data_IF_233353163590
#
_entry.id   IF_233353163590
#
_cell.length_a   1.000
_cell.length_b   1.000
_cell.length_c   1.000
_cell.angle_alpha   90.00
_cell.angle_beta   90.00
_cell.angle_gamma   90.00
#
_symmetry.space_group_name_H-M   'P 1'
#
loop_
_entity.id
_entity.type
_entity.pdbx_description
1 polymer ?
#
# COMPACT_ATOMS: atom_id res chain seq x y z
N UNK A 1 15.31 26.19 15.58
CA UNK A 1 16.25 25.82 16.58
C UNK A 1 15.25 24.77 16.92
N UNK A 2 15.43 23.53 17.91
CA UNK A 2 14.81 22.13 17.93
C UNK A 2 12.62 22.61 18.76
N UNK A 3 12.79 23.25 19.06
CA UNK A 3 11.48 24.55 19.31
C UNK A 3 10.94 24.49 18.24
N UNK A 4 11.04 25.08 16.87
CA UNK A 4 10.47 25.18 15.77
C UNK A 4 10.26 24.16 14.82
N UNK A 5 11.01 23.43 15.13
CA UNK A 5 11.00 21.74 14.49
C UNK A 5 9.73 20.88 14.99
N UNK A 6 9.73 21.09 16.48
CA UNK A 6 8.67 20.97 17.15
C UNK A 6 7.32 20.96 16.72
N UNK A 7 7.54 22.55 16.97
CA UNK A 7 6.14 23.63 16.49
C UNK A 7 5.74 22.91 15.17
N UNK A 8 6.57 22.88 13.91
CA UNK A 8 6.48 22.46 12.39
C UNK A 8 5.98 21.16 12.38
N UNK A 9 6.29 19.79 13.25
CA UNK A 9 5.85 18.76 13.35
C UNK A 9 4.42 18.60 14.00
N UNK A 10 4.17 19.56 15.03
CA UNK A 10 2.72 19.53 15.45
C UNK A 10 1.70 20.30 14.60
N UNK A 11 1.90 20.83 14.17
CA UNK A 11 1.30 22.10 13.57
C UNK A 11 0.90 21.64 11.86
N UNK A 12 1.91 21.34 11.36
CA UNK A 12 1.83 20.82 9.63
C UNK A 12 2.03 19.21 9.82
N UNK A 13 2.70 18.53 9.99
CA UNK A 13 3.21 17.00 9.99
C UNK A 13 2.29 16.41 10.61
N UNK A 14 1.51 16.02 12.16
CA UNK A 14 0.56 15.82 12.66
C UNK A 14 -0.68 15.93 12.10
N UNK A 15 -1.13 17.07 11.77
CA UNK A 15 -2.63 17.08 10.93
C UNK A 15 -2.58 16.51 9.81
N UNK A 16 -1.18 15.77 9.10
CA UNK A 16 -1.49 15.46 7.75
C UNK A 16 -1.44 13.72 8.47
N UNK A 17 -0.78 13.49 9.20
CA UNK A 17 -0.46 12.32 9.62
C UNK A 17 -1.56 11.45 10.20
N UNK A 18 -2.56 12.58 11.01
CA UNK A 18 -3.94 11.72 11.62
C UNK A 18 -4.56 11.31 10.06
N UNK A 19 -4.75 11.54 9.39
CA UNK A 19 -4.96 11.04 7.90
C UNK A 19 -4.45 10.12 7.94
N UNK A 20 -3.78 9.29 8.14
CA UNK A 20 -2.85 7.88 8.06
C UNK A 20 -2.94 6.85 8.82
N UNK A 21 -3.88 7.32 9.90
CA UNK A 21 -4.13 6.19 11.20
C UNK A 21 -4.71 4.81 11.15
N UNK A 22 -5.13 4.55 10.00
CA UNK A 22 -6.24 3.47 9.37
C UNK A 22 -6.25 3.54 8.16
N UNK A 23 -6.14 2.46 7.61
CA UNK A 23 -5.67 1.65 5.97
C UNK A 23 -7.21 2.43 5.85
N UNK A 24 -8.16 2.55 6.25
CA UNK A 24 -9.82 3.22 6.01
C UNK A 24 -9.52 4.53 5.42
N UNK A 25 -8.90 5.58 6.74
CA UNK A 25 -8.41 6.45 6.37
C UNK A 25 -7.27 6.40 5.17
N UNK A 26 -6.49 6.28 4.82
CA UNK A 26 -5.83 6.22 3.63
C UNK A 26 -6.15 5.88 2.07
N UNK A 27 -7.76 4.87 2.50
CA UNK A 27 -8.35 4.81 1.41
C UNK A 27 -9.14 5.85 0.73
N UNK A 28 -9.76 6.57 1.52
CA UNK A 28 -10.35 8.02 1.25
C UNK A 28 -9.69 9.29 1.43
N UNK A 29 -9.25 8.92 1.10
CA UNK A 29 -8.13 10.40 0.88
C UNK A 29 -8.65 10.91 -0.53
N UNK A 30 -8.79 11.97 -0.45
CA UNK A 30 -9.44 13.16 -1.57
C UNK A 30 -8.05 13.14 -2.69
N UNK A 31 -8.15 12.91 -3.73
CA UNK A 31 -7.73 13.04 -4.99
C UNK A 31 -6.60 13.94 -5.36
N UNK A 32 -7.33 15.23 -5.32
CA UNK A 32 -7.35 16.55 -5.38
C UNK A 32 -6.35 17.31 -4.63
N UNK A 33 -6.07 16.60 -3.06
CA UNK A 33 -5.40 17.56 -2.40
C UNK A 33 -3.91 16.93 -2.28
N UNK A 34 -3.92 16.22 -3.37
CA UNK A 34 -2.37 15.31 -3.78
C UNK A 34 -1.82 14.94 -4.73
N UNK A 35 -2.17 16.22 -5.60
CA UNK A 35 -1.99 15.61 -7.10
C UNK A 35 -1.04 15.05 -7.31
N UNK A 36 0.46 15.11 -7.03
CA UNK A 36 1.50 14.58 -7.46
C UNK A 36 1.77 13.02 -6.99
N UNK A 37 0.76 12.42 -5.77
CA UNK A 37 0.53 10.95 -5.69
C UNK A 37 -0.50 10.20 -5.97
N UNK A 38 -0.73 10.46 -7.56
CA UNK A 38 -1.63 9.27 -8.08
C UNK A 38 -0.86 7.90 -7.77
N UNK A 39 -1.19 7.65 -6.72
CA UNK A 39 -1.22 5.90 -6.40
C UNK A 39 -1.59 5.04 -7.32
N UNK A 40 -0.72 4.10 -8.04
CA UNK A 40 -0.72 3.26 -9.22
C UNK A 40 -1.22 2.26 -8.60
N UNK A 41 -2.21 1.91 -9.56
CA UNK A 41 -3.40 1.35 -9.71
C UNK A 41 -3.01 -0.30 -8.61
N UNK A 42 -2.30 -0.91 -8.71
CA UNK A 42 -1.85 -1.43 -8.30
C UNK A 42 -1.25 -1.25 -6.32
N UNK A 43 -0.95 0.10 -5.82
CA UNK A 43 -0.67 0.51 -4.34
C UNK A 43 -2.13 0.62 -3.96
N UNK A 44 -3.67 0.85 -4.70
CA UNK A 44 -4.68 1.21 -4.49
C UNK A 44 -5.38 -0.51 -4.42
N UNK A 45 -4.75 -1.56 -5.15
CA UNK A 45 -5.35 -2.92 -5.31
C UNK A 45 -4.95 -3.22 -3.76
N UNK A 46 -3.41 -2.74 -3.31
CA UNK A 46 -3.21 -3.56 -1.76
C UNK A 46 -3.85 -2.48 -0.97
N UNK A 47 -4.26 -1.69 -1.41
CA UNK A 47 -5.70 -1.07 -0.14
C UNK A 47 -6.81 -1.96 0.05
N UNK A 48 -7.36 -2.52 -1.21
CA UNK A 48 -8.24 -2.54 -1.35
C UNK A 48 -8.24 -4.14 -0.60
N UNK A 49 -7.39 -5.13 -0.76
CA UNK A 49 -6.69 -6.40 0.02
C UNK A 49 -6.62 -5.99 1.23
N UNK A 50 -5.99 -4.84 1.69
CA UNK A 50 -5.63 -5.00 3.27
C UNK A 50 -7.21 -4.90 4.15
N UNK A 51 -8.25 -3.78 3.24
CA UNK A 51 -9.47 -3.59 3.80
C UNK A 51 -10.35 -5.35 3.55
N UNK A 52 -9.51 -6.31 2.95
CA UNK A 52 -10.91 -7.26 2.77
C UNK A 52 -11.66 -6.82 2.14
N UNK A 53 -11.85 -6.39 0.62
CA UNK A 53 -12.44 -5.92 -0.76
C UNK A 53 -11.82 -6.73 -1.85
N UNK A 54 -11.59 -7.98 -1.54
CA UNK A 54 -11.01 -8.76 -2.62
C UNK A 54 -11.80 -9.18 -4.37
N UNK A 55 -12.75 -8.45 -4.06
CA UNK A 55 -13.49 -7.98 -5.94
C UNK A 55 -13.13 -6.81 -6.31
N UNK A 56 -12.87 -5.39 -5.53
CA UNK A 56 -12.24 -4.56 -6.29
C UNK A 56 -11.03 -4.51 -6.20
N UNK A 57 -10.02 -5.28 -5.78
CA UNK A 57 -8.70 -6.01 -5.76
C UNK A 57 -8.87 -6.94 -7.04
N UNK A 58 -10.12 -7.48 -6.66
CA UNK A 58 -9.63 -8.30 -8.34
C UNK A 58 -9.55 -7.77 -9.56
N UNK A 59 -10.71 -6.50 -9.97
CA UNK A 59 -10.68 -5.91 -10.50
C UNK A 59 -9.70 -5.07 -11.08
N UNK A 60 -9.03 -4.73 -10.47
CA UNK A 60 -7.78 -4.12 -10.49
C UNK A 60 -6.54 -4.55 -10.38
N UNK A 61 -6.56 -5.97 -10.32
CA UNK A 61 -5.46 -6.98 -11.10
C UNK A 61 -5.88 -7.57 -12.33
N UNK A 62 -6.97 -7.69 -12.72
CA UNK A 62 -7.47 -7.98 -14.21
C UNK A 62 -6.26 -7.17 -15.01
N UNK A 63 -7.08 -5.63 -14.61
CA UNK A 63 -7.03 -4.73 -15.01
C UNK A 63 -5.68 -4.51 -15.86
N UNK A 64 -4.73 -4.56 -14.43
CA UNK A 64 -3.00 -4.17 -14.49
C UNK A 64 -2.44 -5.50 -15.50
N UNK A 65 -2.54 -6.70 -15.07
CA UNK A 65 -2.53 -7.89 -15.57
C UNK A 65 -2.39 -7.36 -16.75
N UNK A 66 -3.17 -7.55 -17.83
CA UNK A 66 -3.62 -7.02 -18.87
C UNK A 66 -2.92 -5.53 -19.45
N UNK A 67 -2.74 -4.82 -18.84
CA UNK A 67 -1.84 -3.86 -18.98
C UNK A 67 0.03 -4.39 -18.99
N UNK A 68 0.17 -5.04 -18.05
CA UNK A 68 1.47 -5.27 -18.08
C UNK A 68 2.01 -6.30 -18.85
N UNK A 69 1.15 -7.03 -19.73
CA UNK A 69 1.21 -8.28 -20.62
C UNK A 69 1.10 -7.46 -21.83
N UNK A 70 0.73 -6.33 -22.16
CA UNK A 70 0.84 -5.80 -23.13
C UNK A 70 1.78 -4.42 -23.40
N UNK A 71 2.17 -4.55 -22.28
CA UNK A 71 3.41 -3.41 -22.38
C UNK A 71 4.16 -3.37 -23.76
N UNK A 72 4.55 -2.46 -24.22
CA UNK A 72 5.82 -2.40 -25.00
C UNK A 72 7.16 -2.28 -24.58
N UNK A 73 7.95 -2.42 -25.50
CA UNK A 73 9.43 -3.17 -24.59
C UNK A 73 9.63 -3.34 -23.61
N UNK A 74 10.95 -2.89 -22.98
CA UNK A 74 11.49 -3.84 -21.99
C UNK A 74 10.77 -2.80 -20.52
N UNK A 75 10.37 -3.73 -20.10
CA UNK A 75 9.82 -2.53 -18.64
C UNK A 75 11.26 -1.96 -17.59
N UNK A 76 10.80 -0.92 -17.28
CA UNK A 76 11.58 0.28 -16.52
C UNK A 76 11.51 -0.65 -15.44
N UNK A 77 12.44 -0.19 -14.23
CA UNK A 77 12.36 -0.52 -12.86
C UNK A 77 10.72 -0.83 -12.00
N UNK A 78 10.75 0.62 -12.07
CA UNK A 78 8.85 0.60 -11.24
C UNK A 78 8.30 0.01 -11.32
N UNK A 79 7.80 -0.43 -13.30
CA UNK A 79 7.18 -1.31 -13.56
C UNK A 79 7.43 -2.95 -13.49
N UNK A 80 8.68 -3.47 -13.26
CA UNK A 80 9.10 -4.29 -12.86
C UNK A 80 8.44 -4.86 -11.22
N UNK A 81 9.27 -3.65 -10.47
CA UNK A 81 8.22 -3.85 -9.42
C UNK A 81 7.10 -3.90 -9.26
N UNK A 82 6.43 -2.86 -9.78
CA UNK A 82 4.86 -3.61 -9.89
C UNK A 82 4.14 -4.74 -10.05
N UNK A 83 4.87 -5.27 -11.02
CA UNK A 83 4.56 -6.66 -11.57
C UNK A 83 4.96 -7.79 -10.56
N UNK A 84 5.84 -7.65 -9.79
CA UNK A 84 6.26 -8.58 -8.82
C UNK A 84 5.46 -8.67 -7.87
N UNK A 85 4.81 -7.34 -7.51
CA UNK A 85 3.71 -7.46 -6.34
C UNK A 85 2.25 -7.76 -6.93
N UNK A 86 1.87 -7.80 -8.51
CA UNK A 86 0.68 -8.52 -9.04
C UNK A 86 1.39 -9.62 -8.67
N UNK A 87 2.16 -10.15 -9.26
CA UNK A 87 2.45 -12.07 -9.15
C UNK A 87 2.59 -12.49 -7.69
N UNK A 88 2.92 -11.62 -7.07
CA UNK A 88 2.93 -12.10 -5.38
C UNK A 88 1.60 -12.13 -4.76
N UNK A 89 0.66 -11.65 -5.05
CA UNK A 89 -0.70 -11.76 -4.48
C UNK A 89 -1.62 -12.40 -5.64
N UNK A 90 -1.49 -12.84 -6.98
CA UNK A 90 -2.07 -13.50 -8.01
C UNK A 90 -3.04 -14.51 -7.04
N UNK A 91 -2.13 -16.14 -6.90
CA UNK A 91 -2.94 -16.64 -6.75
C UNK A 91 -3.60 -16.50 -5.11
N UNK A 92 -3.45 -16.16 -3.97
CA UNK A 92 -4.02 -15.97 -2.67
C UNK A 92 -5.51 -15.20 -3.39
N UNK A 93 -5.40 -14.00 -3.94
CA UNK A 93 -6.32 -12.85 -4.26
C UNK A 93 -7.26 -13.83 -5.10
N UNK A 94 -7.33 -14.56 -5.79
CA UNK A 94 -7.94 -15.64 -6.68
C UNK A 94 -9.06 -16.62 -5.90
N UNK A 95 -8.10 -17.42 -5.21
CA UNK A 95 -8.33 -18.35 -3.94
C UNK A 95 -9.30 -17.40 -3.17
N UNK A 96 -9.08 -16.27 -2.85
CA UNK A 96 -9.92 -15.61 -1.68
C UNK A 96 -8.85 -15.64 -0.16
N UNK A 97 -7.54 -16.51 -0.50
CA UNK A 97 -6.92 -16.66 1.11
C UNK A 97 -6.42 -15.97 1.67
N UNK A 98 -7.47 -15.05 3.02
CA UNK A 98 -7.52 -14.12 3.28
C UNK A 98 -6.13 -13.81 4.38
N UNK A 99 -5.87 -15.29 4.72
CA UNK A 99 -4.50 -15.59 5.92
C UNK A 99 -3.42 -15.65 4.90
N UNK A 100 -3.40 -16.08 3.37
CA UNK A 100 -2.28 -15.75 3.01
C UNK A 100 -1.93 -13.96 2.39
N UNK A 101 -2.76 -13.67 2.37
CA UNK A 101 -2.67 -12.60 1.46
C UNK A 101 -1.95 -11.44 3.15
N UNK A 102 -2.67 -11.55 4.19
CA UNK A 102 -2.39 -10.82 5.28
C UNK A 102 -1.03 -10.78 5.78
N UNK A 103 -0.62 -12.65 5.40
CA UNK A 103 0.80 -12.56 5.57
C UNK A 103 2.03 -11.96 4.27
N UNK A 104 1.20 -11.68 3.38
CA UNK A 104 2.24 -11.25 2.42
C UNK A 104 2.40 -9.57 2.66
N UNK A 105 1.42 -9.02 2.82
CA UNK A 105 1.10 -7.94 3.52
C UNK A 105 2.46 -7.76 4.36
N UNK A 106 1.90 -8.01 5.38
CA UNK A 106 3.02 -7.80 6.81
C UNK A 106 3.92 -8.58 6.14
N UNK A 107 4.49 -9.05 5.67
CA UNK A 107 5.74 -9.28 5.29
C UNK A 107 6.58 -8.46 4.11
N UNK A 108 5.55 -7.55 4.09
CA UNK A 108 6.11 -6.71 3.00
C UNK A 108 6.20 -5.10 4.17
N UNK A 109 5.58 -5.22 4.72
CA UNK A 109 5.69 -4.15 5.93
C UNK A 109 7.34 -4.24 6.82
N UNK A 110 7.02 -5.53 7.34
CA UNK A 110 8.34 -5.72 7.82
C UNK A 110 9.98 -5.79 6.78
N UNK A 111 9.78 -5.85 5.80
CA UNK A 111 10.73 -5.56 5.11
C UNK A 111 11.19 -4.14 4.73
N UNK A 112 9.97 -3.31 4.99
CA UNK A 112 10.34 -1.78 4.84
C UNK A 112 10.94 -1.26 5.71
N UNK A 113 10.84 -1.79 6.79
CA UNK A 113 11.26 -1.31 8.18
C UNK A 113 12.45 -1.94 8.78
N UNK A 114 12.53 -2.88 8.47
CA UNK A 114 13.93 -4.15 8.45
C UNK A 114 15.16 -3.20 8.07
N UNK A 115 16.42 -3.01 9.22
CA UNK A 115 17.63 -2.05 9.56
C UNK A 115 17.24 -0.79 9.40
N UNK A 116 16.10 0.04 9.54
CA UNK A 116 15.74 1.51 9.83
C UNK A 116 16.02 1.56 11.63
N UNK A 117 15.80 3.15 11.20
CA UNK A 117 15.99 3.64 12.86
C UNK A 117 14.46 3.73 13.44
N UNK A 118 13.70 3.03 12.67
CA UNK A 118 11.93 3.26 12.82
C UNK A 118 11.53 1.31 13.39
N UNK A 119 12.41 0.82 12.75
CA UNK A 119 12.29 -0.69 13.48
C UNK A 119 11.88 -0.84 14.72
N UNK A 120 12.61 -0.08 15.82
CA UNK A 120 12.36 -0.33 16.67
C UNK A 120 11.33 0.37 17.48
N UNK A 121 10.17 0.94 16.57
CA UNK A 121 9.02 1.42 16.81
C UNK A 121 7.94 1.02 16.34
N UNK A 122 8.12 0.24 15.47
CA UNK A 122 7.37 -0.39 14.27
C UNK A 122 6.42 -1.57 14.84
N UNK A 123 5.17 -1.66 14.81
CA UNK A 123 4.26 -2.63 15.30
C UNK A 123 3.72 -2.83 14.00
N UNK A 124 3.21 -4.13 13.85
CA UNK A 124 2.71 -4.74 12.46
C UNK A 124 1.34 -4.14 12.34
N UNK A 125 0.85 -3.72 11.30
CA UNK A 125 -0.61 -3.26 11.25
C UNK A 125 -1.92 -4.15 11.32
N UNK A 126 -2.50 -4.13 12.02
CA UNK A 126 -3.53 -4.58 12.08
C UNK A 126 -4.85 -4.80 10.67
N UNK A 127 -4.50 -5.49 10.10
CA UNK A 127 -5.39 -5.28 8.86
C UNK A 127 -7.02 -5.60 8.83
N UNK A 128 -8.06 -4.90 8.29
CA UNK A 128 -9.45 -5.06 8.49
C UNK A 128 -9.09 -7.44 7.25
N UNK A 129 -8.62 -7.24 6.47
CA UNK A 129 -8.95 -8.31 6.02
C UNK A 129 -8.74 -9.78 6.67
N UNK A 130 -7.67 -9.28 8.38
CA UNK A 130 -8.06 -10.19 9.14
C UNK A 130 -9.04 -10.91 10.00
N UNK A 131 -9.99 -9.84 9.65
CA UNK A 131 -11.18 -10.18 10.51
C UNK A 131 -12.29 -10.82 9.75
#
# INVERSE_FOLDING_TARGET
MVSDLIEAIETTAMPKLSYYETVESYATLPPETYGPLHEAPEDLMLVHIAMGELDAARTIWQEQDLWHRNLPGHPVPRQRWLREQLDAVAEPLHAGDRPALARILHGWEAANVQGTELERYWEPTPFPLEL
#
